data_IF_320375167538
#
_entry.id   IF_320375167538
#
_cell.length_a   1.000
_cell.length_b   1.000
_cell.length_c   1.000
_cell.angle_alpha   90.00
_cell.angle_beta   90.00
_cell.angle_gamma   90.00
#
_symmetry.space_group_name_H-M   'P 1'
#
loop_
_entity.id
_entity.type
_entity.pdbx_description
1 polymer ?
#
# COMPACT_ATOMS: atom_id res chain seq x y z
N UNK A 1 -17.17 -1.15 -3.59
CA UNK A 1 -17.77 -0.77 -2.77
C UNK A 1 -17.34 -0.29 -0.70
N UNK A 2 -17.94 -1.46 -0.68
CA UNK A 2 -17.51 -1.54 1.20
C UNK A 2 -16.12 -1.86 1.41
N UNK A 3 -16.03 -3.12 0.10
CA UNK A 3 -14.60 -3.37 0.46
C UNK A 3 -13.16 -2.49 0.21
N UNK A 4 -13.98 -1.89 -0.78
CA UNK A 4 -12.96 -0.49 -1.05
C UNK A 4 -13.07 0.79 0.12
N UNK A 5 -13.84 0.54 0.86
CA UNK A 5 -14.02 1.65 2.22
C UNK A 5 -13.41 1.16 3.46
N UNK A 6 -13.40 -0.52 3.61
CA UNK A 6 -12.80 -0.89 4.69
C UNK A 6 -11.53 -1.02 4.28
N UNK A 7 -11.06 -1.24 2.93
CA UNK A 7 -9.44 -1.24 2.54
C UNK A 7 -9.17 0.25 2.85
N UNK A 8 -9.40 1.20 2.21
CA UNK A 8 -9.21 2.73 2.78
C UNK A 8 -9.08 3.10 3.84
N UNK A 9 -9.79 2.43 4.76
CA UNK A 9 -9.29 2.80 6.53
C UNK A 9 -8.27 1.98 7.21
N UNK A 10 -7.82 0.94 6.39
CA UNK A 10 -7.04 -0.02 7.18
C UNK A 10 -5.99 -0.08 6.10
N UNK A 11 -5.73 0.17 5.36
CA UNK A 11 -4.30 0.57 4.59
C UNK A 11 -4.04 2.28 4.61
N UNK A 12 -5.02 3.14 4.76
CA UNK A 12 -3.98 4.51 5.02
C UNK A 12 -4.49 5.19 5.58
N UNK A 13 -5.48 4.54 6.90
CA UNK A 13 -5.56 5.01 8.41
C UNK A 13 -4.69 4.03 9.07
N UNK A 14 -4.71 2.59 9.23
CA UNK A 14 -3.77 1.70 9.92
C UNK A 14 -2.58 1.47 9.89
N UNK A 15 -2.21 0.83 8.81
CA UNK A 15 -1.33 0.23 8.42
C UNK A 15 -0.23 1.62 8.10
N UNK A 16 -0.45 2.76 7.21
CA UNK A 16 0.13 3.77 7.57
C UNK A 16 0.76 4.23 8.62
N UNK A 17 -0.38 4.21 9.85
CA UNK A 17 0.27 4.34 11.21
C UNK A 17 1.11 3.74 11.85
N UNK A 18 0.99 2.49 11.28
CA UNK A 18 2.40 1.51 12.37
C UNK A 18 3.79 2.10 11.31
N UNK A 19 3.75 2.16 9.85
CA UNK A 19 4.72 2.50 9.26
C UNK A 19 5.25 3.96 9.84
N UNK A 20 4.65 4.44 9.62
CA UNK A 20 4.91 5.97 10.33
C UNK A 20 5.76 5.99 11.88
N UNK A 21 4.94 5.50 12.82
CA UNK A 21 5.29 4.88 14.01
C UNK A 21 6.53 4.34 13.83
N UNK A 22 6.61 2.81 12.78
CA UNK A 22 8.08 2.61 12.98
C UNK A 22 8.83 3.47 12.60
N UNK A 23 8.85 4.04 11.68
CA UNK A 23 10.13 5.32 10.85
C UNK A 23 10.37 6.12 12.19
N UNK A 24 9.72 6.51 12.99
CA UNK A 24 9.06 7.74 13.57
C UNK A 24 10.33 7.37 14.92
N UNK A 25 10.50 5.63 15.72
CA UNK A 25 10.97 5.38 16.77
C UNK A 25 12.11 4.70 15.88
N UNK A 26 12.43 4.46 15.05
CA UNK A 26 13.53 3.94 14.39
C UNK A 26 15.05 4.02 14.80
N UNK A 27 15.27 5.33 15.08
CA UNK A 27 16.41 5.87 15.51
C UNK A 27 16.56 5.74 17.53
N UNK A 28 15.71 5.38 17.80
CA UNK A 28 15.84 5.08 19.46
C UNK A 28 15.58 3.83 20.02
N UNK A 29 15.10 3.26 18.44
CA UNK A 29 15.05 1.72 19.23
C UNK A 29 16.43 0.85 18.37
N UNK A 30 16.75 1.68 17.31
CA UNK A 30 18.59 0.77 16.90
C UNK A 30 19.21 2.11 16.87
N UNK A 31 19.66 2.95 17.27
CA UNK A 31 20.40 3.99 17.45
C UNK A 31 20.68 4.60 16.07
N UNK A 32 20.13 3.57 14.96
CA UNK A 32 20.39 4.59 13.12
C UNK A 32 19.85 5.37 12.96
N UNK A 33 20.10 6.30 12.02
CA UNK A 33 19.31 6.89 11.50
C UNK A 33 18.59 6.47 9.76
N UNK A 34 17.68 6.31 9.43
CA UNK A 34 17.20 6.02 8.15
C UNK A 34 17.14 7.04 6.82
N UNK A 35 17.56 6.75 5.88
CA UNK A 35 17.71 7.61 4.41
C UNK A 35 15.85 8.35 4.48
N UNK A 36 16.29 9.76 4.46
CA UNK A 36 15.37 10.67 3.78
C UNK A 36 14.55 10.28 2.93
N UNK A 37 15.49 10.40 1.49
CA UNK A 37 15.03 10.01 0.18
C UNK A 37 14.36 8.80 0.12
N UNK A 38 14.82 7.32 0.63
CA UNK A 38 14.46 6.13 0.73
C UNK A 38 13.15 5.64 1.31
N UNK A 39 12.81 6.64 2.60
CA UNK A 39 11.42 7.00 3.23
C UNK A 39 10.78 7.73 2.35
N UNK A 40 10.71 8.70 2.38
CA UNK A 40 10.06 9.07 1.20
C UNK A 40 9.39 8.71 -0.45
N UNK A 41 10.28 8.47 -0.67
CA UNK A 41 10.06 6.95 -2.33
C UNK A 41 9.12 6.26 -2.20
N UNK A 42 9.18 5.62 -0.48
CA UNK A 42 8.84 4.62 0.36
C UNK A 42 6.95 5.27 0.40
N UNK A 43 7.07 6.50 0.78
CA UNK A 43 5.55 6.78 1.15
C UNK A 43 5.09 6.91 -0.49
N UNK A 44 5.54 8.01 -1.55
CA UNK A 44 5.18 8.22 -2.36
C UNK A 44 4.69 7.09 -3.02
N UNK A 45 5.89 5.40 -3.62
CA UNK A 45 5.67 4.94 -4.03
C UNK A 45 3.85 3.85 -3.28
N UNK A 46 3.94 3.67 -2.24
CA UNK A 46 2.75 3.14 -1.34
C UNK A 46 1.29 3.90 -1.41
N UNK A 47 1.90 5.54 -1.32
CA UNK A 47 0.62 5.83 -1.95
C UNK A 47 -0.48 5.42 -3.54
N UNK A 48 0.57 5.40 -4.41
CA UNK A 48 -0.06 5.69 -5.52
C UNK A 48 -0.52 4.45 -5.59
N UNK A 49 0.41 2.92 -5.29
CA UNK A 49 -0.51 1.76 -5.09
C UNK A 49 -1.15 1.81 -4.56
N UNK A 50 -1.96 1.93 -3.41
CA UNK A 50 -2.93 1.60 -2.21
C UNK A 50 -4.24 2.24 -3.34
N UNK A 51 -3.91 3.46 -3.84
CA UNK A 51 -4.99 4.67 -4.46
C UNK A 51 -5.38 3.42 -6.21
N UNK A 52 -3.95 3.00 -6.81
CA UNK A 52 -4.53 2.52 -7.80
C UNK A 52 -5.55 0.92 -7.64
N UNK A 53 -5.09 0.63 -6.65
CA UNK A 53 -5.55 -0.94 -6.43
C UNK A 53 -6.73 -0.42 -5.53
N UNK A 54 -7.27 0.61 -4.69
CA UNK A 54 -8.39 0.50 -4.02
C UNK A 54 -9.56 1.13 -4.27
N UNK A 55 -9.26 2.66 -5.57
CA UNK A 55 -10.00 3.22 -6.18
C UNK A 55 -10.75 2.76 -7.07
N UNK A 56 -10.19 1.73 -8.22
CA UNK A 56 -11.02 1.40 -9.11
C UNK A 56 -12.57 0.60 -8.30
N UNK A 57 -11.84 -0.04 -7.10
CA UNK A 57 -12.85 -0.84 -6.00
C UNK A 57 -14.41 0.22 -5.82
N UNK A 58 -14.53 1.18 -5.37
CA UNK A 58 -15.41 1.85 -5.49
C UNK A 58 -16.51 1.65 -7.11
N UNK A 59 -16.10 1.98 -7.90
CA UNK A 59 -16.73 1.97 -9.06
C UNK A 59 -16.88 0.17 -9.39
N UNK A 60 -16.59 -0.82 -8.96
CA UNK A 60 -16.68 -1.88 -9.41
C UNK A 60 -17.89 -2.29 -8.48
N UNK A 61 -18.46 -1.82 -7.09
CA UNK A 61 -19.39 -1.94 -6.24
C UNK A 61 -20.24 -0.99 -6.64
N UNK A 62 -20.09 -0.15 -6.96
CA UNK A 62 -21.23 1.22 -7.51
C UNK A 62 -21.93 -0.04 -8.61
N UNK A 63 -20.90 -0.20 -9.29
CA UNK A 63 -21.97 -1.08 -10.82
C UNK A 63 -22.38 -2.79 -10.29
N UNK A 64 -22.43 -2.47 -8.82
CA UNK A 64 -23.06 -3.70 -8.35
C UNK A 64 -22.47 -5.25 -8.46
N UNK A 65 -20.95 -5.16 -8.79
CA UNK A 65 -20.00 -6.34 -8.63
C UNK A 65 -20.30 -7.02 -7.19
N UNK A 66 -20.68 -8.11 -6.97
CA UNK A 66 -21.02 -8.59 -5.88
C UNK A 66 -19.52 -9.19 -4.79
N UNK A 67 -19.71 -9.05 -3.80
CA UNK A 67 -18.47 -9.42 -3.34
C UNK A 67 -17.73 -11.54 -3.35
N UNK A 68 -16.86 -11.85 -3.18
CA UNK A 68 -16.48 -12.97 -2.70
C UNK A 68 -17.13 -13.54 -3.95
N UNK A 69 -17.05 -13.59 -5.29
CA UNK A 69 -16.96 -13.93 -6.70
C UNK A 69 -15.86 -14.48 -7.06
N UNK A 70 -15.29 -15.76 -7.86
CA UNK A 70 -14.50 -15.81 -8.58
C UNK A 70 -14.32 -15.86 -10.46
N UNK A 71 -15.45 -15.54 -10.34
CA UNK A 71 -15.61 -14.68 -11.80
C UNK A 71 -16.69 -13.84 -11.94
N UNK A 72 -16.61 -13.10 -12.82
CA UNK A 72 -17.53 -11.75 -12.90
C UNK A 72 -17.61 -11.47 -14.83
N UNK A 73 -18.31 -10.80 -15.25
CA UNK A 73 -18.90 -10.40 -16.08
C UNK A 73 -17.53 -9.40 -16.76
N UNK A 74 -17.24 -9.42 -18.59
CA UNK A 74 -16.32 -8.91 -19.07
C UNK A 74 -15.90 -7.37 -19.13
N UNK A 75 -17.35 -6.59 -18.45
CA UNK A 75 -17.80 -5.81 -18.09
C UNK A 75 -17.19 -4.67 -17.13
N UNK A 76 -16.03 -6.04 -16.15
CA UNK A 76 -15.73 -5.42 -14.64
C UNK A 76 -14.23 -5.62 -15.17
N UNK A 77 -14.03 -6.22 -16.08
CA UNK A 77 -12.43 -6.66 -16.26
C UNK A 77 -11.17 -5.13 -16.66
N UNK A 78 -11.84 -4.58 -16.95
CA UNK A 78 -10.58 -3.03 -17.17
C UNK A 78 -10.18 -2.66 -15.38
N UNK A 79 -11.66 -2.20 -14.81
CA UNK A 79 -11.58 -1.96 -13.70
C UNK A 79 -11.04 -2.77 -12.44
N UNK A 80 -10.94 -4.20 -12.27
CA UNK A 80 -10.37 -5.17 -12.05
C UNK A 80 -8.74 -5.74 -12.13
N UNK A 81 -8.49 -5.09 -13.74
CA UNK A 81 -6.73 -5.25 -13.92
C UNK A 81 -6.69 -4.08 -12.88
N UNK A 82 -6.36 -3.00 -13.73
CA UNK A 82 -6.59 -1.61 -13.37
C UNK A 82 -6.23 -1.89 -11.26
N UNK A 83 -7.02 -2.53 -10.58
CA UNK A 83 -6.83 -2.55 -9.06
C UNK A 83 -5.90 -3.93 -9.44
N UNK A 84 -5.55 -5.01 -9.63
CA UNK A 84 -4.92 -6.01 -9.76
C UNK A 84 -3.00 -5.01 -10.26
N UNK A 85 -3.09 -4.73 -10.87
CA UNK A 85 -1.63 -3.51 -11.32
C UNK A 85 -1.33 -2.70 -10.19
N UNK A 86 -2.42 -2.59 -9.47
CA UNK A 86 -2.04 -1.46 -8.44
C UNK A 86 -2.09 -2.51 -7.26
N UNK A 87 -2.22 -3.78 -6.88
CA UNK A 87 -1.91 -4.40 -5.85
C UNK A 87 -0.36 -5.08 -6.19
N UNK A 88 -0.14 -5.25 -7.40
CA UNK A 88 1.42 -5.40 -7.52
C UNK A 88 2.72 -4.51 -7.16
N UNK A 89 1.96 -3.29 -7.53
CA UNK A 89 3.10 -1.90 -7.08
C UNK A 89 2.66 -1.75 -5.22
N UNK A 90 1.63 -2.13 -4.51
CA UNK A 90 1.32 -2.23 -2.87
C UNK A 90 2.62 -3.82 -2.75
N UNK A 91 2.35 -4.62 -3.40
CA UNK A 91 3.17 -5.95 -2.77
C UNK A 91 4.96 -5.14 -2.97
N UNK A 92 5.21 -4.43 -4.02
CA UNK A 92 6.83 -4.25 -4.30
C UNK A 92 6.81 -3.68 -3.10
N UNK A 93 6.21 -2.27 -3.09
CA UNK A 93 6.27 -1.26 -2.01
C UNK A 93 6.61 -1.85 -0.68
N UNK A 94 5.54 -3.01 0.12
CA UNK A 94 5.63 -3.49 1.13
C UNK A 94 7.93 -4.19 1.22
N UNK A 95 8.16 -4.57 0.07
CA UNK A 95 8.99 -5.07 0.09
C UNK A 95 10.66 -4.10 -0.01
N UNK A 96 10.22 -2.96 -0.64
CA UNK A 96 10.80 -1.93 -0.63
C UNK A 96 10.92 -1.04 1.03
N UNK A 97 9.50 -1.46 1.64
CA UNK A 97 9.83 -1.15 3.05
C UNK A 97 11.02 -1.85 3.78
N UNK A 98 11.24 -3.00 3.69
CA UNK A 98 12.16 -4.06 3.96
C UNK A 98 13.68 -3.90 4.04
N UNK A 99 13.68 -3.09 2.68
CA UNK A 99 15.07 -3.11 2.06
C UNK A 99 15.33 -1.65 2.60
N UNK A 100 14.64 -0.40 2.96
CA UNK A 100 14.64 0.76 3.78
C UNK A 100 15.07 0.21 4.95
N UNK A 101 14.46 -0.65 5.71
CA UNK A 101 14.88 -1.17 7.38
C UNK A 101 16.71 -1.74 7.19
N UNK A 102 16.64 -2.32 6.21
CA UNK A 102 17.94 -3.35 5.82
C UNK A 102 18.76 -1.90 5.44
N UNK A 103 18.87 -1.27 4.89
CA UNK A 103 19.99 -0.46 4.25
C UNK A 103 19.93 0.20 5.73
N UNK A 104 19.16 1.00 6.55
CA UNK A 104 19.59 1.56 7.89
C UNK A 104 20.55 0.82 8.83
N UNK A 105 20.37 -0.46 9.13
CA UNK A 105 20.98 -1.01 9.44
C UNK A 105 22.35 -1.64 9.14
N UNK A 106 22.65 -1.69 7.74
CA UNK A 106 23.48 -2.04 7.26
C UNK A 106 24.78 -1.12 7.04
N UNK A 107 24.13 0.37 6.53
CA UNK A 107 25.13 1.29 6.11
C UNK A 107 24.69 2.51 7.81
N UNK A 108 24.08 2.37 8.87
CA UNK A 108 23.62 3.19 9.99
C UNK A 108 24.86 3.52 10.40
N UNK A 109 24.98 5.04 10.22
CA UNK A 109 25.41 5.83 11.09
C UNK A 109 24.79 6.52 12.31
#
# INVERSE_FOLDING_TARGET
FVVAHFHYVLSLGSYSSVVISTIWWWPYVTGFTLNTYLTQGHFIASCVGFNICFFPMHFLGLNGLPRRVCAYDCSFYILHCISGVGAMISIHTGFFLLFVLWEGIANGH
#
